data_IF_129868073783
#
_entry.id   IF_129868073783
#
_cell.length_a   1.000
_cell.length_b   1.000
_cell.length_c   1.000
_cell.angle_alpha   90.00
_cell.angle_beta   90.00
_cell.angle_gamma   90.00
#
_symmetry.space_group_name_H-M   'P 1'
#
loop_
_entity.id
_entity.type
_entity.pdbx_description
1 polymer ?
#
# COMPACT_ATOMS: atom_id res chain seq x y z
N UNK A 1 -27.99 8.07 -4.47
CA UNK A 1 -26.98 8.17 -3.18
C UNK A 1 -26.36 7.02 -2.29
N UNK A 2 -25.23 6.16 -3.11
CA UNK A 2 -24.63 5.66 -2.55
C UNK A 2 -24.07 6.02 -1.11
N UNK A 3 -24.14 5.91 0.02
CA UNK A 3 -24.15 6.68 1.63
C UNK A 3 -22.61 5.56 1.97
N UNK A 4 -21.59 6.10 1.64
CA UNK A 4 -20.01 4.93 1.94
C UNK A 4 -19.52 5.87 3.42
N UNK A 5 -20.69 7.11 4.31
CA UNK A 5 -20.08 6.75 5.37
C UNK A 5 -19.88 5.89 6.13
N UNK A 6 -18.91 6.05 7.17
CA UNK A 6 -18.72 5.24 8.53
C UNK A 6 -18.78 3.42 7.95
N UNK A 7 -18.57 3.49 6.44
CA UNK A 7 -18.07 1.53 5.78
C UNK A 7 -16.68 1.32 5.53
N UNK A 8 -16.55 0.60 5.49
CA UNK A 8 -15.16 0.01 5.00
C UNK A 8 -15.01 0.21 3.41
N UNK A 9 -15.85 0.13 2.59
CA UNK A 9 -15.92 0.08 1.06
C UNK A 9 -16.04 1.39 1.23
N UNK A 10 -16.04 2.39 2.04
CA UNK A 10 -15.64 4.13 1.60
C UNK A 10 -14.13 4.47 2.16
N UNK A 11 -13.73 3.70 2.48
CA UNK A 11 -12.13 3.98 3.01
C UNK A 11 -11.40 3.26 2.26
N UNK A 12 -11.66 1.80 1.66
CA UNK A 12 -10.83 1.03 0.45
C UNK A 12 -10.68 1.54 -0.59
N UNK A 13 -11.89 1.60 -0.97
CA UNK A 13 -12.50 2.12 -2.47
C UNK A 13 -11.69 3.16 -3.24
N UNK A 14 -11.02 4.63 -2.57
CA UNK A 14 -10.19 5.35 -3.03
C UNK A 14 -9.28 4.85 -3.26
N UNK A 15 -8.69 4.14 -1.86
CA UNK A 15 -7.03 3.76 -1.70
C UNK A 15 -6.71 2.75 -2.86
N UNK A 16 -7.74 1.81 -3.36
CA UNK A 16 -7.05 0.90 -4.43
C UNK A 16 -6.58 1.67 -5.46
N UNK A 17 -7.03 2.43 -6.13
CA UNK A 17 -6.42 2.98 -7.57
C UNK A 17 -5.21 4.10 -7.15
N UNK A 18 -3.88 3.81 -7.46
CA UNK A 18 -3.38 4.57 -7.57
C UNK A 18 -2.41 5.01 -8.67
N UNK A 19 -2.59 5.82 -9.55
CA UNK A 19 -1.66 6.06 -10.63
C UNK A 19 -0.29 5.70 -10.58
N UNK A 20 0.20 6.14 -9.16
CA UNK A 20 1.59 6.24 -9.10
C UNK A 20 2.08 4.24 -9.41
N UNK A 21 1.36 3.30 -8.50
CA UNK A 21 1.68 1.91 -8.02
C UNK A 21 1.23 1.60 -10.09
N UNK A 22 0.13 2.08 -10.43
CA UNK A 22 -0.33 1.69 -11.98
C UNK A 22 0.82 1.60 -13.03
N UNK A 23 1.17 2.72 -12.64
CA UNK A 23 2.49 3.67 -13.77
C UNK A 23 3.68 2.47 -13.56
N UNK A 24 3.70 2.01 -12.62
CA UNK A 24 5.18 1.24 -11.49
C UNK A 24 5.31 0.19 -12.07
N UNK A 25 3.71 -0.51 -12.25
CA UNK A 25 3.92 -1.56 -12.27
C UNK A 25 3.99 -1.86 -13.94
N UNK A 26 3.51 -1.02 -14.88
CA UNK A 26 3.24 -0.90 -16.16
C UNK A 26 4.63 -0.78 -16.58
N UNK A 27 5.38 -0.04 -15.83
CA UNK A 27 6.35 0.37 -16.42
C UNK A 27 7.20 -1.31 -16.49
N UNK A 28 7.16 -1.93 -15.91
CA UNK A 28 8.02 -3.01 -15.49
C UNK A 28 7.50 -4.19 -15.91
N UNK A 29 6.43 -4.08 -16.49
CA UNK A 29 5.71 -5.48 -17.42
C UNK A 29 6.08 -5.06 -19.61
N UNK A 30 6.33 -3.63 -19.00
CA UNK A 30 7.26 -3.18 -20.23
C UNK A 30 8.96 -3.96 -20.41
N UNK A 31 9.43 -4.09 -19.34
CA UNK A 31 10.55 -4.17 -19.56
C UNK A 31 10.82 -6.17 -19.73
N UNK A 32 9.43 -6.22 -19.87
CA UNK A 32 9.46 -8.49 -20.24
C UNK A 32 9.40 -7.72 -21.91
N UNK A 33 10.72 -9.33 -22.12
CA UNK A 33 10.74 -9.49 -23.49
C UNK A 33 9.78 -9.96 -24.55
N UNK A 34 9.47 -9.11 -25.51
CA UNK A 34 8.35 -9.86 -26.25
C UNK A 34 8.24 -11.23 -26.65
N UNK A 35 9.44 -11.92 -26.82
CA UNK A 35 9.83 -13.02 -27.41
C UNK A 35 9.12 -14.45 -26.30
N UNK A 36 8.85 -13.82 -24.70
CA UNK A 36 8.39 -14.61 -23.31
C UNK A 36 6.49 -14.76 -24.22
N UNK A 37 6.21 -13.55 -24.91
CA UNK A 37 4.83 -13.86 -25.31
C UNK A 37 4.29 -14.40 -26.57
N UNK A 38 5.15 -14.27 -27.34
CA UNK A 38 5.08 -14.86 -28.84
C UNK A 38 5.52 -16.33 -28.34
N UNK A 39 6.36 -16.69 -27.68
CA UNK A 39 6.57 -17.92 -27.28
C UNK A 39 5.05 -18.81 -26.72
N UNK A 40 5.01 -18.17 -25.45
CA UNK A 40 3.96 -18.60 -24.92
C UNK A 40 2.54 -18.64 -25.99
N UNK A 41 2.15 -18.06 -26.89
CA UNK A 41 1.02 -17.95 -28.43
C UNK A 41 1.63 -19.08 -28.89
N UNK A 42 1.90 -19.34 -29.41
CA UNK A 42 2.57 -21.14 -29.83
C UNK A 42 2.54 -21.89 -29.28
N UNK A 43 2.49 -21.61 -27.85
CA UNK A 43 2.08 -22.86 -27.27
C UNK A 43 0.70 -22.95 -26.77
N UNK A 44 0.04 -22.21 -27.34
CA UNK A 44 -1.48 -22.08 -27.24
C UNK A 44 -1.80 -21.30 -25.88
N UNK A 45 -1.17 -20.57 -25.05
CA UNK A 45 -1.60 -19.94 -23.80
C UNK A 45 -2.44 -19.24 -23.93
N UNK A 46 -3.58 -18.78 -23.33
CA UNK A 46 -4.60 -17.21 -23.23
C UNK A 46 -4.04 -16.52 -22.28
N UNK A 47 -3.99 -14.92 -22.55
CA UNK A 47 -3.24 -14.23 -22.12
C UNK A 47 -3.68 -13.99 -20.71
N UNK A 48 -4.36 -14.36 -20.09
CA UNK A 48 -4.36 -14.29 -18.61
C UNK A 48 -3.87 -15.48 -18.46
N UNK A 49 -3.33 -16.56 -18.74
CA UNK A 49 -3.01 -17.46 -18.63
C UNK A 49 -0.91 -16.77 -18.73
N UNK A 50 -0.95 -16.38 -19.45
CA UNK A 50 0.12 -15.67 -19.54
C UNK A 50 0.71 -14.57 -18.68
N UNK A 51 -0.40 -13.71 -18.41
CA UNK A 51 -0.20 -12.71 -17.03
C UNK A 51 0.14 -13.21 -15.80
N UNK A 52 -0.44 -14.65 -15.58
CA UNK A 52 -0.69 -14.88 -13.85
C UNK A 52 0.56 -15.91 -14.00
N UNK A 53 1.13 -16.74 -14.94
CA UNK A 53 2.02 -17.46 -15.15
C UNK A 53 3.46 -17.31 -15.32
N UNK A 54 3.55 -16.47 -16.56
CA UNK A 54 4.92 -15.80 -16.66
C UNK A 54 5.28 -14.12 -15.84
N UNK A 55 3.81 -13.20 -16.22
CA UNK A 55 4.21 -11.45 -15.98
C UNK A 55 4.32 -11.61 -14.48
N UNK A 56 3.62 -11.63 -13.97
CA UNK A 56 2.92 -11.41 -12.68
C UNK A 56 4.25 -12.36 -11.96
N UNK A 57 4.62 -13.94 -11.81
CA UNK A 57 6.51 -14.08 -11.28
C UNK A 57 7.74 -13.28 -11.41
N UNK A 58 7.42 -12.48 -12.95
CA UNK A 58 8.53 -12.10 -12.95
C UNK A 58 8.49 -10.72 -12.41
N UNK A 59 7.65 -10.12 -12.11
CA UNK A 59 7.83 -8.53 -11.63
C UNK A 59 6.80 -8.94 -10.34
N UNK A 60 7.11 -10.23 -9.70
CA UNK A 60 6.90 -10.56 -8.21
C UNK A 60 7.43 -9.59 -6.82
N UNK A 61 8.96 -8.75 -7.20
CA UNK A 61 9.86 -8.44 -6.70
C UNK A 61 8.93 -6.71 -6.50
N UNK A 62 8.59 -6.29 -7.95
CA UNK A 62 8.26 -5.24 -7.81
C UNK A 62 6.67 -4.84 -6.94
N UNK A 63 6.08 -6.14 -7.55
CA UNK A 63 4.43 -6.38 -7.00
C UNK A 63 4.59 -6.24 -5.15
N UNK A 64 5.88 -7.07 -4.80
CA UNK A 64 5.99 -6.88 -3.30
C UNK A 64 6.98 -5.53 -2.68
N UNK A 65 7.11 -4.95 -3.50
CA UNK A 65 7.24 -3.26 -3.20
C UNK A 65 6.38 -2.52 -3.19
N UNK A 66 5.30 -2.54 -4.48
CA UNK A 66 4.23 -1.56 -4.25
C UNK A 66 3.38 -2.07 -3.14
N UNK A 67 3.24 -3.26 -2.68
CA UNK A 67 2.08 -4.01 -1.65
C UNK A 67 2.74 -3.23 -0.23
N UNK A 68 4.00 -2.92 0.22
CA UNK A 68 4.72 -3.05 0.96
C UNK A 68 4.59 -1.60 1.39
N UNK A 69 4.65 -0.11 0.01
CA UNK A 69 4.37 1.18 0.19
C UNK A 69 3.01 1.48 0.44
N UNK A 70 2.29 0.40 -0.22
CA UNK A 70 1.24 0.79 0.22
C UNK A 70 0.13 0.70 1.38
N UNK A 71 0.94 -0.60 2.23
CA UNK A 71 0.42 -0.96 3.72
C UNK A 71 1.04 0.57 4.37
N UNK A 72 2.40 0.66 4.40
CA UNK A 72 2.65 2.08 5.08
C UNK A 72 1.62 3.48 4.67
N UNK A 73 1.25 3.42 3.49
CA UNK A 73 0.73 4.58 2.98
C UNK A 73 -1.05 4.52 3.68
N UNK A 74 -1.47 3.37 3.45
CA UNK A 74 -3.20 3.42 4.71
C UNK A 74 -2.59 3.16 5.86
N UNK A 75 -1.61 2.90 6.49
CA UNK A 75 -1.19 2.92 8.19
C UNK A 75 -1.08 4.37 8.86
N UNK A 76 -0.69 5.40 7.52
CA UNK A 76 -0.32 6.86 7.83
C UNK A 76 -1.41 7.35 7.34
N UNK A 77 -2.32 6.71 6.39
CA UNK A 77 -3.54 7.58 5.97
C UNK A 77 -4.62 7.92 6.96
N UNK A 78 -4.71 10.04 7.84
CA UNK A 78 -5.16 10.22 8.27
C UNK A 78 -6.30 11.37 7.70
N UNK A 79 -6.58 11.95 6.45
CA UNK A 79 -7.58 13.11 5.93
C UNK A 79 -8.25 12.19 5.28
N UNK A 80 -8.07 11.08 4.95
CA UNK A 80 -9.64 10.90 3.88
C UNK A 80 -10.19 10.05 4.81
N UNK A 81 -9.46 9.21 6.11
CA UNK A 81 -10.63 8.73 6.45
C UNK A 81 -11.08 9.47 7.79
N UNK A 82 -10.78 10.52 8.32
CA UNK A 82 -11.18 11.65 8.81
C UNK A 82 -12.68 12.60 8.35
N UNK A 83 -12.74 12.30 7.30
CA UNK A 83 -13.90 13.15 6.52
C UNK A 83 -14.93 11.97 6.23
N UNK A 84 -14.38 10.30 5.87
CA UNK A 84 -15.89 9.55 5.48
C UNK A 84 -15.75 8.69 6.64
N UNK A 85 -15.18 9.11 8.20
CA UNK A 85 -15.72 7.79 9.17
C UNK A 85 -15.75 9.30 10.07
N UNK A 86 -17.17 9.08 10.64
CA UNK A 86 -17.44 10.04 12.09
C UNK A 86 -17.55 8.53 13.49
N UNK A 87 -17.82 7.40 13.03
CA UNK A 87 -17.72 6.38 14.25
C UNK A 87 -16.39 5.73 14.72
N UNK A 88 -16.26 5.97 15.33
CA UNK A 88 -14.90 5.11 16.40
C UNK A 88 -14.79 4.33 16.27
N UNK A 89 -15.79 2.89 15.74
CA UNK A 89 -15.59 1.82 15.09
C UNK A 89 -14.72 1.72 13.45
N UNK A 90 -14.90 2.76 12.93
CA UNK A 90 -13.97 2.72 11.93
C UNK A 90 -12.85 3.46 11.48
N UNK A 91 -12.28 4.11 12.69
CA UNK A 91 -11.21 4.77 12.92
C UNK A 91 -9.94 4.10 12.46
N UNK A 92 -9.08 4.69 11.41
CA UNK A 92 -7.45 3.78 11.65
C UNK A 92 -6.51 4.63 12.53
N UNK A 93 -5.41 3.86 12.70
CA UNK A 93 -4.64 4.05 13.46
C UNK A 93 -4.58 5.71 14.06
N UNK A 94 -3.84 6.48 13.05
CA UNK A 94 -3.71 7.45 12.43
C UNK A 94 -4.67 8.61 13.35
N UNK A 95 -6.33 8.34 13.25
CA UNK A 95 -7.17 8.91 13.42
C UNK A 95 -7.50 8.49 15.08
N UNK A 96 -7.36 7.37 15.21
CA UNK A 96 -7.34 7.19 16.68
C UNK A 96 -6.14 8.38 18.22
N UNK A 97 -5.20 8.47 16.85
CA UNK A 97 -4.01 8.92 17.67
C UNK A 97 -4.64 10.76 18.16
N UNK A 98 -5.30 11.11 17.30
CA UNK A 98 -5.80 12.05 16.86
C UNK A 98 -6.91 12.57 17.57
N UNK A 99 -7.93 11.25 18.32
CA UNK A 99 -8.89 11.46 19.15
C UNK A 99 -8.44 11.57 20.42
N UNK A 100 -7.65 10.60 20.76
CA UNK A 100 -7.02 11.00 21.79
C UNK A 100 -6.00 12.13 22.62
N UNK A 101 -5.93 12.98 21.41
CA UNK A 101 -4.90 14.34 21.83
C UNK A 101 -6.38 15.20 21.84
N UNK A 102 -7.02 15.01 21.14
CA UNK A 102 -8.36 16.23 20.95
C UNK A 102 -9.30 15.96 22.58
N UNK A 103 -9.48 14.73 23.15
CA UNK A 103 -10.27 14.29 23.95
C UNK A 103 -9.88 14.73 25.61
N UNK A 104 -8.59 15.38 25.55
CA UNK A 104 -8.16 15.60 26.88
C UNK A 104 -6.99 15.03 27.33
N UNK A 105 -6.82 13.49 26.65
CA UNK A 105 -5.85 12.52 26.94
C UNK A 105 -4.47 13.10 26.81
N UNK A 106 -4.60 13.61 25.44
CA UNK A 106 -2.96 13.85 25.23
C UNK A 106 -2.68 15.20 25.76
N UNK A 107 -3.49 16.65 26.19
CA UNK A 107 -3.27 17.66 26.86
C UNK A 107 -2.89 17.60 28.47
N UNK A 108 -3.25 16.48 29.28
CA UNK A 108 -2.53 16.48 30.46
C UNK A 108 -1.96 15.06 31.01
N UNK A 109 -1.91 14.61 30.03
CA UNK A 109 -0.99 13.19 29.65
C UNK A 109 0.24 12.98 28.37
N UNK A 110 1.33 14.12 28.41
CA UNK A 110 2.26 14.01 27.48
C UNK A 110 3.08 12.51 27.32
N UNK A 111 3.39 12.34 28.51
CA UNK A 111 3.93 10.72 28.31
C UNK A 111 3.32 9.42 27.84
N UNK A 112 1.96 9.24 28.15
CA UNK A 112 0.93 8.40 27.47
C UNK A 112 0.32 8.34 25.98
N UNK A 113 0.69 9.79 25.64
CA UNK A 113 0.66 9.98 24.05
C UNK A 113 2.22 9.65 23.43
N UNK A 114 3.29 9.78 24.02
CA UNK A 114 4.16 9.82 23.39
C UNK A 114 4.24 7.88 23.14
N UNK A 115 3.81 7.38 24.68
CA UNK A 115 3.91 6.23 24.53
C UNK A 115 3.32 5.47 23.64
N UNK A 116 1.54 5.92 23.44
CA UNK A 116 0.92 5.44 22.32
C UNK A 116 1.57 5.63 20.98
N UNK A 117 2.21 6.96 20.46
CA UNK A 117 2.93 6.62 19.57
C UNK A 117 3.95 5.85 19.15
N UNK A 118 4.55 5.62 20.06
CA UNK A 118 6.02 4.58 19.92
C UNK A 118 5.25 3.50 20.11
N UNK A 119 4.42 3.02 20.14
CA UNK A 119 3.26 1.38 20.23
C UNK A 119 3.01 1.31 18.92
N UNK A 120 2.52 2.32 18.28
CA UNK A 120 1.73 3.25 16.95
C UNK A 120 2.92 2.68 15.37
N UNK A 121 4.25 3.08 16.35
CA UNK A 121 4.64 3.10 15.13
C UNK A 121 5.81 1.58 14.87
N UNK A 122 5.46 0.61 15.80
CA UNK A 122 6.71 -0.55 16.35
C UNK A 122 6.03 -1.35 15.02
N UNK A 123 4.68 -1.33 15.09
CA UNK A 123 4.78 -2.76 13.67
C UNK A 123 5.45 -1.77 12.31
N UNK A 124 5.44 -0.20 11.72
CA UNK A 124 5.80 0.15 10.78
C UNK A 124 7.21 0.15 10.72
N UNK A 125 8.08 -0.17 11.86
CA UNK A 125 9.74 -0.28 12.26
C UNK A 125 9.82 -1.59 12.04
N UNK A 126 9.10 -2.61 12.63
CA UNK A 126 9.27 -4.07 12.20
C UNK A 126 8.70 -4.15 10.96
N UNK A 127 8.10 -3.87 9.84
CA UNK A 127 7.98 -4.27 8.60
C UNK A 127 8.65 -3.69 8.16
N UNK A 128 9.44 -2.69 7.96
CA UNK A 128 10.72 -1.75 7.40
C UNK A 128 12.07 -2.55 7.40
N UNK A 129 12.19 -2.92 8.87
CA UNK A 129 13.27 -3.48 9.06
C UNK A 129 13.38 -4.84 8.54
N UNK A 130 11.87 -6.11 7.94
CA UNK A 130 11.81 -6.80 7.67
C UNK A 130 11.79 -6.88 6.17
N UNK A 131 11.40 -5.66 5.41
CA UNK A 131 11.42 -5.22 4.32
C UNK A 131 12.43 -4.72 3.37
N UNK A 132 13.05 -4.13 4.20
CA UNK A 132 14.15 -2.93 3.83
C UNK A 132 14.74 -3.18 2.65
N UNK A 133 15.30 -4.95 2.66
CA UNK A 133 16.24 -5.08 1.12
C UNK A 133 15.65 -5.67 0.22
N UNK A 134 13.69 -5.64 0.04
CA UNK A 134 12.87 -5.70 -1.33
C UNK A 134 12.38 -4.47 -1.52
N UNK A 135 12.45 -3.68 -0.77
CA UNK A 135 12.00 -2.22 -1.19
C UNK A 135 12.86 -1.73 -1.76
N UNK A 136 14.58 -1.84 -1.28
CA UNK A 136 15.35 -1.29 -2.16
C UNK A 136 15.54 -1.61 -3.79
N UNK A 137 15.55 -3.06 -3.67
CA UNK A 137 15.84 -3.83 -4.84
C UNK A 137 14.66 -3.30 -6.25
N UNK A 138 13.27 -2.91 -5.72
CA UNK A 138 11.69 -2.62 -6.68
C UNK A 138 12.17 -1.00 -7.38
N UNK A 139 12.65 -0.34 -5.76
CA UNK A 139 12.76 1.18 -6.44
C UNK A 139 14.12 1.00 -7.57
N UNK A 140 14.89 0.24 -7.26
CA UNK A 140 16.60 0.40 -7.79
C UNK A 140 15.97 0.12 -9.38
N UNK A 141 15.36 -1.02 -9.26
CA UNK A 141 14.72 -1.26 -10.83
C UNK A 141 14.16 -0.59 -11.69
N UNK A 142 13.26 0.13 -11.13
CA UNK A 142 12.53 1.77 -11.56
C UNK A 142 13.33 2.87 -12.24
N UNK A 143 14.77 2.89 -11.52
CA UNK A 143 15.35 4.31 -11.88
C UNK A 143 16.72 3.91 -12.82
N UNK A 144 16.73 2.81 -13.31
CA UNK A 144 17.72 2.61 -14.44
C UNK A 144 17.21 2.42 -15.58
N UNK A 145 17.43 4.05 -16.01
CA UNK A 145 17.27 3.98 -17.30
C UNK A 145 18.27 5.12 -17.32
N UNK A 146 19.85 5.05 -17.45
CA UNK A 146 21.01 5.85 -17.73
C UNK A 146 22.32 5.47 -18.83
#
# INVERSE_FOLDING_TARGET
NMDLRNTFAGLILPSVTSVFYIYLLKENFAQIPDELYYAAKVDGTSDLKYLLKVMIPICKPTIITITILKVIECWNSYVWPRLVTDDQAYFLVSNGIQEIRENGFGRENIPAMMAAVVVISLPLIVLFLLFRKKIMEGVSRGGTKG
#
